data_IF_771348112605
#
_entry.id   IF_771348112605
#
_cell.length_a   1.000
_cell.length_b   1.000
_cell.length_c   1.000
_cell.angle_alpha   90.00
_cell.angle_beta   90.00
_cell.angle_gamma   90.00
#
_symmetry.space_group_name_H-M   'P 1'
#
loop_
_entity.id
_entity.type
_entity.pdbx_description
1 polymer ?
#
# COMPACT_ATOMS: atom_id res chain seq x y z
N UNK A 1 0.51 -4.83 -21.05
CA UNK A 1 0.85 -5.17 -20.06
C UNK A 1 0.63 -3.71 -19.07
N UNK A 2 0.04 -4.28 -18.34
CA UNK A 2 -0.43 -3.41 -16.88
C UNK A 2 0.18 -4.34 -15.63
N UNK A 3 0.39 -3.12 -14.51
CA UNK A 3 0.48 -3.20 -13.45
C UNK A 3 -0.40 -3.13 -12.76
N UNK A 4 -0.87 -4.46 -11.92
CA UNK A 4 -1.76 -4.47 -10.52
C UNK A 4 -1.39 -4.75 -9.25
N UNK A 5 -1.94 -3.88 -8.44
CA UNK A 5 -1.40 -3.48 -6.70
C UNK A 5 -2.55 -4.44 -6.20
N UNK A 6 -2.13 -5.91 -5.90
CA UNK A 6 -3.27 -6.18 -4.74
C UNK A 6 -2.92 -5.70 -3.00
N UNK A 7 -3.95 -4.84 -2.33
CA UNK A 7 -3.35 -4.30 -1.10
C UNK A 7 -4.34 -5.41 -0.29
N UNK A 8 -3.27 -6.61 0.38
CA UNK A 8 -3.75 -6.90 1.39
C UNK A 8 -3.88 -6.00 2.78
N UNK A 9 -5.13 -5.77 3.12
CA UNK A 9 -5.32 -4.53 3.86
C UNK A 9 -6.22 -5.44 5.23
N UNK A 10 -6.55 -6.69 5.34
CA UNK A 10 -7.67 -7.21 6.08
C UNK A 10 -6.70 -7.81 7.08
N UNK A 11 -7.30 -7.31 8.83
CA UNK A 11 -6.80 -8.10 9.54
C UNK A 11 -7.34 -9.52 10.28
N UNK A 12 -8.62 -9.53 9.11
CA UNK A 12 -9.27 -11.11 9.35
C UNK A 12 -9.00 -12.21 7.94
N UNK A 13 -8.12 -12.11 7.15
CA UNK A 13 -7.32 -12.46 5.75
C UNK A 13 -8.39 -13.62 5.40
N UNK A 14 -8.09 -15.00 6.55
CA UNK A 14 -9.13 -16.12 6.69
C UNK A 14 -10.45 -15.86 6.33
N UNK A 15 -11.28 -15.41 6.60
CA UNK A 15 -12.37 -15.01 6.18
C UNK A 15 -12.62 -14.24 4.80
N UNK A 16 -11.57 -13.74 3.89
CA UNK A 16 -11.54 -13.05 2.61
C UNK A 16 -10.91 -13.82 1.79
N UNK A 17 -10.10 -14.78 1.83
CA UNK A 17 -9.45 -15.39 0.97
C UNK A 17 -9.80 -16.03 -0.13
N UNK A 18 -11.07 -16.88 -0.08
CA UNK A 18 -11.75 -17.56 -1.01
C UNK A 18 -12.26 -16.27 -2.03
N UNK A 19 -12.63 -15.22 -1.79
CA UNK A 19 -13.39 -14.41 -2.94
C UNK A 19 -11.91 -13.57 -3.77
N UNK A 20 -10.98 -13.11 -2.88
CA UNK A 20 -9.83 -12.48 -3.01
C UNK A 20 -9.33 -13.71 -4.20
N UNK A 21 -8.94 -14.58 -3.56
CA UNK A 21 -7.99 -15.43 -4.16
C UNK A 21 -8.96 -16.18 -5.85
N UNK A 22 -9.88 -16.30 -5.77
CA UNK A 22 -11.11 -16.70 -7.20
C UNK A 22 -11.09 -14.86 -8.13
N UNK A 23 -11.10 -13.98 -7.50
CA UNK A 23 -10.76 -12.42 -7.98
C UNK A 23 -9.43 -13.07 -8.94
N UNK A 24 -8.34 -13.12 -8.31
CA UNK A 24 -6.87 -13.52 -9.17
C UNK A 24 -6.65 -13.75 -9.94
N UNK A 25 -7.44 -15.19 -9.41
CA UNK A 25 -7.22 -16.50 -10.13
C UNK A 25 -7.85 -15.90 -12.18
N UNK A 26 -9.14 -15.56 -11.58
CA UNK A 26 -9.78 -15.25 -12.76
C UNK A 26 -9.41 -14.27 -13.76
N UNK A 27 -8.64 -13.33 -13.30
CA UNK A 27 -8.00 -11.86 -13.42
C UNK A 27 -6.58 -12.60 -14.39
N UNK A 28 -5.76 -13.50 -13.34
CA UNK A 28 -4.36 -13.63 -14.33
C UNK A 28 -4.83 -14.76 -15.63
N UNK A 29 -5.97 -15.45 -15.50
CA UNK A 29 -6.69 -15.88 -16.89
C UNK A 29 -7.05 -15.20 -17.71
N UNK A 30 -7.51 -13.97 -17.24
CA UNK A 30 -8.34 -12.88 -18.30
C UNK A 30 -6.96 -12.00 -19.04
N UNK A 31 -6.31 -11.66 -18.31
CA UNK A 31 -5.05 -10.63 -18.59
C UNK A 31 -3.66 -11.61 -18.10
N UNK A 32 -3.09 -12.60 -19.06
CA UNK A 32 -2.03 -13.34 -18.89
C UNK A 32 -0.14 -12.80 -18.86
N UNK A 33 -0.61 -11.40 -19.95
CA UNK A 33 0.40 -10.69 -19.84
C UNK A 33 0.43 -9.34 -18.67
N UNK A 34 -0.19 -8.87 -18.09
CA UNK A 34 -0.23 -8.30 -17.03
C UNK A 34 0.61 -8.88 -15.55
N UNK A 35 0.87 -8.02 -14.95
CA UNK A 35 1.91 -8.58 -14.25
C UNK A 35 0.85 -7.82 -12.52
N UNK A 36 0.82 -8.68 -11.10
CA UNK A 36 0.51 -8.48 -10.12
C UNK A 36 1.05 -8.58 -9.29
N UNK A 37 1.15 -7.53 -8.39
CA UNK A 37 2.25 -7.39 -7.01
C UNK A 37 1.20 -7.23 -6.00
N UNK A 38 1.49 -8.20 -4.74
CA UNK A 38 1.01 -8.16 -3.69
C UNK A 38 1.67 -7.30 -3.00
N UNK A 39 0.67 -6.30 -1.84
CA UNK A 39 1.26 -5.89 -0.89
C UNK A 39 0.73 -5.93 0.24
N UNK A 40 1.14 -7.03 1.08
CA UNK A 40 0.42 -7.16 2.51
C UNK A 40 1.13 -6.71 3.57
N UNK A 41 -0.29 -5.74 3.85
CA UNK A 41 -0.23 -4.32 4.97
C UNK A 41 0.04 -4.95 6.21
N UNK A 42 0.14 -6.06 6.52
CA UNK A 42 0.49 -6.78 7.58
C UNK A 42 1.50 -7.24 7.91
N UNK A 43 2.49 -7.34 6.81
CA UNK A 43 3.74 -7.84 6.96
C UNK A 43 4.87 -6.59 6.70
N UNK A 44 4.35 -5.51 6.46
CA UNK A 44 5.07 -4.47 6.00
C UNK A 44 5.38 -3.69 7.08
N UNK A 45 6.63 -3.25 7.61
CA UNK A 45 7.03 -2.13 8.46
C UNK A 45 6.16 -1.12 7.89
N UNK A 46 5.03 -0.40 8.42
CA UNK A 46 4.77 0.69 7.70
C UNK A 46 4.91 1.73 8.98
N UNK A 47 5.01 2.78 7.94
CA UNK A 47 5.49 3.92 8.69
C UNK A 47 4.24 4.05 9.88
N UNK A 48 4.70 4.78 11.35
CA UNK A 48 3.61 5.35 11.60
C UNK A 48 3.24 7.04 10.83
N UNK A 49 2.01 7.36 11.06
CA UNK A 49 1.37 8.11 10.86
C UNK A 49 1.29 9.48 11.92
N UNK A 50 2.71 9.96 12.52
CA UNK A 50 2.45 10.49 13.83
C UNK A 50 2.77 12.28 13.65
N UNK A 51 2.75 12.87 14.41
CA UNK A 51 3.05 14.47 14.10
C UNK A 51 4.30 14.85 13.19
N UNK A 52 5.20 14.21 12.93
CA UNK A 52 6.23 14.80 12.34
C UNK A 52 5.98 13.98 11.05
N UNK A 53 5.30 12.77 10.64
CA UNK A 53 4.88 12.96 9.51
C UNK A 53 3.94 13.61 8.85
N UNK A 54 2.27 14.22 9.84
CA UNK A 54 2.03 15.61 9.84
C UNK A 54 2.65 16.41 9.03
N UNK A 55 3.48 17.24 10.00
CA UNK A 55 3.86 18.36 9.22
C UNK A 55 4.72 18.28 8.59
N UNK A 56 5.58 17.09 8.34
CA UNK A 56 6.24 16.74 7.25
C UNK A 56 5.20 16.84 6.29
N UNK A 57 3.95 16.79 5.77
CA UNK A 57 3.13 16.97 4.53
C UNK A 57 2.76 18.23 4.37
N UNK A 58 2.71 19.50 5.49
CA UNK A 58 2.44 20.63 5.98
C UNK A 58 3.36 21.33 5.12
N UNK A 59 4.64 21.00 5.60
CA UNK A 59 6.12 21.93 5.05
C UNK A 59 5.79 21.30 3.29
N UNK A 60 5.50 20.80 2.89
CA UNK A 60 5.59 20.18 1.27
C UNK A 60 4.59 20.76 0.79
N UNK A 61 3.30 21.25 1.77
CA UNK A 61 1.67 21.95 1.12
C UNK A 61 2.05 23.14 0.80
N UNK A 62 3.37 23.72 2.32
CA UNK A 62 3.69 25.64 2.34
C UNK A 62 4.74 25.67 1.21
N UNK A 63 5.71 25.10 0.83
CA UNK A 63 7.00 24.97 0.18
C UNK A 63 8.01 25.71 1.27
N UNK A 64 8.19 25.30 2.52
CA UNK A 64 8.49 25.19 3.49
C UNK A 64 9.92 24.21 3.85
N UNK A 65 11.02 24.15 4.38
CA UNK A 65 11.81 23.84 5.02
C UNK A 65 11.47 22.42 6.08
N UNK A 66 11.61 21.46 5.38
CA UNK A 66 11.58 20.09 6.63
C UNK A 66 12.58 20.20 7.45
N UNK A 67 12.02 19.89 8.61
CA UNK A 67 13.21 19.58 9.43
C UNK A 67 13.71 17.96 9.84
N UNK A 68 14.65 17.89 10.23
CA UNK A 68 15.37 16.59 10.19
C UNK A 68 14.44 15.49 10.62
N UNK A 69 13.69 15.45 11.33
CA UNK A 69 12.63 14.77 11.75
C UNK A 69 11.50 14.24 11.00
N UNK A 70 10.88 15.41 10.30
CA UNK A 70 10.15 15.30 9.01
C UNK A 70 10.73 15.00 7.45
N UNK A 71 11.92 14.79 7.42
CA UNK A 71 12.58 14.48 6.11
C UNK A 71 12.76 12.72 6.42
N UNK A 72 12.78 12.09 7.77
CA UNK A 72 12.93 10.63 8.24
C UNK A 72 11.69 10.28 8.02
N UNK A 73 10.34 11.11 8.36
CA UNK A 73 9.01 10.91 8.29
C UNK A 73 8.36 10.40 7.01
#
# INVERSE_FOLDING_TARGET
MAKQLYIESSTQRALRIAVSAAFLESYRSSHPDDEIELWDLWREPLMEFDQDALDAKYAVIHQEQQSPGQKAA
#
